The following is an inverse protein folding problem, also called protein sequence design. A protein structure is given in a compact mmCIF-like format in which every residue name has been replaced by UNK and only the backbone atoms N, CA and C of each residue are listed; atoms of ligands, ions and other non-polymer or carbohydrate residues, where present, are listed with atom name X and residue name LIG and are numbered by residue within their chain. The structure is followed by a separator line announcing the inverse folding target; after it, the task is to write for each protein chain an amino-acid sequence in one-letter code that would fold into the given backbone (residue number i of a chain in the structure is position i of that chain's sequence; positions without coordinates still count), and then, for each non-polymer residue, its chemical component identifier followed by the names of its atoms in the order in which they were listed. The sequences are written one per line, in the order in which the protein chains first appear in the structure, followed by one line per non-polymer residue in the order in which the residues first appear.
data_IF_014707553612
#
_entry.id   IF_014707553612
#
_cell.length_a   1.000
_cell.length_b   1.000
_cell.length_c   1.000
_cell.angle_alpha   90.00
_cell.angle_beta   90.00
_cell.angle_gamma   90.00
#
_symmetry.space_group_name_H-M   'P 1'
#
loop_
_entity.id
_entity.type
_entity.pdbx_description
1 polymer ?
#
# COMPACT_ATOMS: atom_id res chain seq x y z
N UNK A 1 17.83 68.14 -11.90
CA UNK A 1 18.35 68.50 -13.17
C UNK A 1 19.71 67.47 -13.43
N UNK A 2 19.61 66.87 -14.75
CA UNK A 2 20.73 66.50 -16.00
C UNK A 2 21.19 65.24 -15.61
N UNK A 3 21.16 63.58 -15.90
CA UNK A 3 21.62 63.50 -16.53
C UNK A 3 22.96 64.00 -17.28
N UNK A 4 24.09 63.14 -17.35
CA UNK A 4 24.61 62.30 -18.50
C UNK A 4 25.45 61.19 -18.05
N UNK A 5 25.77 59.95 -18.90
CA UNK A 5 26.19 59.22 -19.30
C UNK A 5 27.81 59.00 -19.64
N UNK A 6 28.73 58.39 -19.57
CA UNK A 6 30.17 57.72 -20.19
C UNK A 6 30.12 56.43 -19.87
N UNK A 7 29.96 55.48 -21.48
CA UNK A 7 30.42 54.69 -21.78
C UNK A 7 31.88 54.63 -21.67
N UNK A 8 32.49 53.59 -21.83
CA UNK A 8 33.49 53.66 -22.12
C UNK A 8 33.99 51.62 -22.34
N UNK A 9 33.85 51.64 -23.66
CA UNK A 9 34.37 50.39 -23.83
C UNK A 9 35.83 49.96 -24.19
N UNK A 10 36.43 49.03 -23.64
CA UNK A 10 37.10 47.75 -23.56
C UNK A 10 37.34 46.38 -23.76
N UNK A 11 36.88 45.45 -24.73
CA UNK A 11 37.48 44.40 -24.69
C UNK A 11 39.04 44.61 -25.58
N UNK A 12 39.36 43.32 -25.73
CA UNK A 12 39.64 41.80 -24.54
C UNK A 12 41.19 42.17 -24.11
N UNK A 13 41.39 40.83 -23.19
CA UNK A 13 42.51 40.22 -23.31
C UNK A 13 42.00 38.44 -23.28
N UNK A 14 42.17 38.39 -24.23
CA UNK A 14 42.73 36.77 -24.31
C UNK A 14 43.79 36.00 -23.36
N UNK A 15 43.42 35.40 -22.97
CA UNK A 15 44.59 34.75 -21.89
C UNK A 15 44.32 32.83 -21.87
N UNK A 16 44.87 32.45 -23.71
CA UNK A 16 44.88 30.96 -23.77
C UNK A 16 45.40 30.40 -22.95
N UNK A 17 45.03 29.35 -21.49
CA UNK A 17 45.71 28.66 -21.06
C UNK A 17 45.49 26.96 -21.03
N UNK A 18 46.59 27.02 -22.07
CA UNK A 18 47.13 25.69 -22.61
C UNK A 18 47.41 24.48 -21.22
N UNK A 19 46.48 23.37 -21.38
CA UNK A 19 46.93 22.51 -20.23
C UNK A 19 47.36 21.11 -20.95
N UNK A 20 48.42 20.00 -21.09
CA UNK A 20 48.11 18.88 -21.34
C UNK A 20 47.16 17.90 -21.30
N UNK A 21 47.08 16.93 -22.30
CA UNK A 21 46.26 15.56 -22.78
C UNK A 21 47.60 14.64 -22.29
N UNK A 22 47.85 14.17 -21.08
CA UNK A 22 48.50 13.28 -20.52
C UNK A 22 47.22 11.94 -20.76
N UNK A 23 47.67 10.96 -21.88
CA UNK A 23 47.44 10.11 -22.26
C UNK A 23 48.11 8.90 -21.65
N UNK A 24 47.35 7.64 -21.62
CA UNK A 24 47.68 6.10 -21.66
C UNK A 24 48.13 5.64 -20.50
N UNK A 25 47.60 4.82 -19.77
CA UNK A 25 48.16 3.34 -19.02
C UNK A 25 47.66 2.65 -18.24
N UNK A 26 46.70 1.77 -18.71
CA UNK A 26 46.23 1.25 -17.67
C UNK A 26 46.51 0.84 -16.36
N UNK A 27 46.12 0.09 -15.45
CA UNK A 27 45.82 -1.01 -14.18
C UNK A 27 44.31 -1.15 -14.29
N UNK A 28 44.34 -2.24 -14.27
CA UNK A 28 43.46 -3.32 -14.00
C UNK A 28 42.79 -3.55 -12.23
N UNK A 29 42.74 -2.20 -12.05
CA UNK A 29 41.70 -2.06 -10.62
C UNK A 29 40.60 -2.40 -10.67
N UNK A 30 40.31 -3.49 -10.31
CA UNK A 30 38.84 -3.95 -10.14
C UNK A 30 38.10 -3.41 -9.22
N UNK A 31 36.87 -3.22 -10.21
CA UNK A 31 35.90 -3.08 -9.61
C UNK A 31 35.60 -3.39 -8.33
N UNK A 32 36.08 -3.30 -7.07
CA UNK A 32 35.62 -3.09 -5.95
C UNK A 32 34.04 -2.45 -6.42
N UNK A 33 33.18 -3.94 -6.35
CA UNK A 33 31.16 -3.80 -6.33
C UNK A 33 31.38 -2.46 -5.43
N UNK A 34 30.28 -1.48 -5.86
CA UNK A 34 29.70 -0.38 -4.54
C UNK A 34 28.90 -1.43 -4.09
N UNK A 35 29.06 -0.95 -2.72
CA UNK A 35 28.67 -1.97 -1.62
C UNK A 35 27.10 -1.35 -1.31
N UNK A 36 26.60 -0.60 -2.63
CA UNK A 36 25.11 0.23 -2.59
C UNK A 36 24.02 -0.46 -1.71
N UNK A 37 23.38 -0.30 -1.12
CA UNK A 37 21.89 -0.86 -0.76
C UNK A 37 21.15 -1.06 -2.44
N UNK A 38 20.60 -1.99 -2.57
CA UNK A 38 19.40 -2.39 -3.16
C UNK A 38 18.17 -1.89 -2.96
N UNK A 39 16.93 -1.06 -3.08
CA UNK A 39 15.82 -0.77 -2.56
C UNK A 39 14.55 -0.99 -3.17
N UNK A 40 13.85 -2.00 -2.70
CA UNK A 40 13.03 -2.83 -2.97
C UNK A 40 11.53 -1.61 -2.90
N UNK A 41 11.09 -1.17 -3.74
CA UNK A 41 9.62 -0.34 -3.28
C UNK A 41 8.31 -1.02 -3.71
N UNK A 42 7.96 -1.46 -2.57
CA UNK A 42 6.57 -1.89 -2.56
C UNK A 42 5.19 -1.03 -2.16
N UNK A 43 4.55 -1.20 -3.44
CA UNK A 43 2.98 -0.39 -3.01
C UNK A 43 1.88 -1.69 -2.31
N UNK A 44 1.50 -1.06 -1.23
CA UNK A 44 1.03 -2.72 -0.45
C UNK A 44 0.03 -1.43 -0.04
N UNK A 45 -1.77 -2.49 -0.22
CA UNK A 45 -2.79 -1.91 0.69
C UNK A 45 -2.62 -1.66 2.37
N UNK A 46 -3.40 -1.09 2.64
CA UNK A 46 -3.25 -0.26 4.40
C UNK A 46 -3.27 -1.42 5.08
N UNK A 47 -4.61 -2.20 4.87
CA UNK A 47 -4.59 -3.77 5.59
C UNK A 47 -3.27 -4.74 6.03
N UNK A 48 -2.40 -4.57 4.88
CA UNK A 48 -1.36 -5.16 4.31
C UNK A 48 -0.24 -5.09 6.00
N UNK A 49 -0.81 -3.50 6.15
CA UNK A 49 0.96 -2.85 6.87
C UNK A 49 1.86 -3.68 8.04
N UNK A 50 1.24 -4.50 8.91
CA UNK A 50 1.89 -5.14 10.18
C UNK A 50 2.48 -6.19 9.46
N UNK A 51 1.51 -6.95 8.07
CA UNK A 51 2.76 -8.48 7.91
C UNK A 51 3.56 -7.91 6.93
N UNK A 52 3.37 -6.92 6.33
CA UNK A 52 4.47 -6.65 5.16
C UNK A 52 5.61 -6.11 5.73
N UNK A 53 5.72 -5.22 6.65
CA UNK A 53 6.40 -5.20 7.50
C UNK A 53 7.84 -5.93 7.87
N UNK A 54 6.62 -7.09 8.82
CA UNK A 54 7.46 -8.30 8.85
C UNK A 54 7.56 -8.94 8.12
N UNK A 55 7.15 -9.55 6.98
CA UNK A 55 7.60 -9.44 5.32
C UNK A 55 8.58 -9.09 5.10
N UNK A 56 9.09 -8.01 5.33
CA UNK A 56 10.19 -6.89 4.97
C UNK A 56 11.60 -7.25 5.32
N UNK A 57 11.15 -7.40 6.62
CA UNK A 57 12.46 -7.55 7.55
C UNK A 57 12.96 -9.04 7.49
N UNK A 58 11.97 -9.76 7.21
CA UNK A 58 12.41 -11.16 6.96
C UNK A 58 13.31 -11.55 5.63
N UNK A 59 12.12 -10.75 4.39
CA UNK A 59 13.24 -10.71 3.05
C UNK A 59 14.58 -10.04 3.32
N UNK A 60 14.93 -8.93 3.60
CA UNK A 60 15.74 -8.26 4.18
C UNK A 60 16.86 -9.19 4.76
N UNK A 61 16.77 -9.62 5.95
CA UNK A 61 17.92 -10.90 6.45
C UNK A 61 17.65 -12.15 5.66
N UNK A 62 16.96 -12.04 4.62
CA UNK A 62 17.53 -13.59 3.43
C UNK A 62 18.13 -12.78 2.32
N UNK A 63 18.41 -11.80 1.99
CA UNK A 63 18.71 -10.96 0.86
C UNK A 63 19.65 -9.66 1.69
N UNK A 64 21.50 -10.17 1.02
CA UNK A 64 22.41 -9.47 1.92
C UNK A 64 22.60 -7.95 0.92
N UNK A 65 22.13 -6.87 1.37
CA UNK A 65 22.52 -5.55 0.88
C UNK A 65 20.94 -4.96 0.17
N UNK A 66 19.98 -5.17 0.75
CA UNK A 66 18.20 -5.59 -0.35
C UNK A 66 17.77 -4.47 1.01
N UNK A 67 17.20 -3.69 0.54
CA UNK A 67 16.26 -2.48 1.61
C UNK A 67 14.68 -2.76 1.24
N UNK A 68 13.75 -2.64 1.82
CA UNK A 68 12.51 -2.73 1.52
C UNK A 68 11.79 -1.64 1.82
N UNK A 69 11.27 -0.67 0.56
CA UNK A 69 10.53 0.50 1.13
C UNK A 69 8.89 0.74 1.04
N UNK A 70 8.19 0.79 2.10
CA UNK A 70 6.95 0.33 1.66
C UNK A 70 5.89 1.48 1.59
N UNK A 71 4.84 1.91 0.49
CA UNK A 71 4.08 2.58 0.61
C UNK A 71 2.76 2.10 0.61
N UNK A 72 2.48 1.97 1.78
CA UNK A 72 0.80 1.50 2.06
C UNK A 72 -0.43 2.95 1.65
N UNK A 73 -1.44 2.35 1.78
CA UNK A 73 -2.38 3.21 1.16
C UNK A 73 -3.76 2.24 0.38
N UNK A 74 -4.84 3.03 0.49
CA UNK A 74 -6.20 2.31 -0.16
C UNK A 74 -5.64 1.59 -1.76
N UNK A 75 -5.67 0.54 -2.48
CA UNK A 75 -5.40 -0.11 -3.37
C UNK A 75 -5.79 0.56 -4.65
N UNK A 76 -7.11 1.10 -4.32
CA UNK A 76 -7.20 2.41 -5.68
C UNK A 76 -6.31 3.46 -5.95
N UNK A 77 -6.22 4.18 -5.03
CA UNK A 77 -5.00 5.55 -4.80
C UNK A 77 -3.67 4.41 -4.85
N UNK A 78 -2.97 3.87 -4.11
CA UNK A 78 -1.53 3.46 -4.69
C UNK A 78 -1.86 2.54 -6.53
N UNK A 79 -2.54 2.03 -7.12
CA UNK A 79 -2.76 1.41 -8.70
C UNK A 79 -3.18 2.90 -9.55
N UNK A 80 -3.50 3.99 -8.86
CA UNK A 80 -3.84 5.39 -9.44
C UNK A 80 -2.08 5.86 -9.34
N UNK A 81 -1.05 6.00 -8.65
CA UNK A 81 -0.26 6.80 -8.42
C UNK A 81 0.94 5.87 -9.65
N UNK A 82 0.68 4.37 -9.88
CA UNK A 82 1.42 3.69 -10.68
C UNK A 82 1.05 3.68 -11.83
N UNK A 83 -0.12 3.89 -12.00
CA UNK A 83 -0.41 4.37 -13.67
C UNK A 83 -0.42 5.74 -13.95
N UNK A 84 0.04 6.60 -12.88
CA UNK A 84 0.32 8.15 -13.41
C UNK A 84 2.09 8.10 -13.14
N UNK A 85 2.66 7.01 -13.16
CA UNK A 85 4.27 7.13 -13.35
C UNK A 85 4.88 6.94 -11.77
N UNK A 86 4.33 6.57 -10.63
CA UNK A 86 4.90 6.46 -9.69
C UNK A 86 6.29 5.50 -9.10
N UNK A 87 7.17 5.15 -9.06
CA UNK A 87 8.13 3.97 -9.47
C UNK A 87 7.45 3.10 -8.19
N UNK A 88 7.03 1.78 -8.60
CA UNK A 88 6.87 0.80 -7.77
C UNK A 88 7.45 -0.33 -8.07
N UNK A 89 7.69 -1.49 -7.78
CA UNK A 89 8.64 -2.64 -8.05
C UNK A 89 7.22 -3.69 -7.90
N UNK A 90 6.37 -3.43 -6.91
CA UNK A 90 5.70 -4.41 -6.28
C UNK A 90 4.26 -4.28 -6.12
N UNK A 91 3.32 -4.30 -6.44
CA UNK A 91 1.93 -4.27 -6.43
C UNK A 91 0.96 -5.11 -5.80
N UNK A 92 0.42 -4.87 -4.56
CA UNK A 92 0.02 -5.82 -3.42
C UNK A 92 -1.57 -5.30 -3.03
N UNK A 93 -2.65 -6.05 -3.27
CA UNK A 93 -4.08 -5.27 -3.88
C UNK A 93 -4.72 -5.84 -2.67
N UNK A 94 -5.75 -5.15 -1.99
CA UNK A 94 -6.60 -5.70 -0.68
C UNK A 94 -7.84 -6.83 -1.61
N UNK A 95 -8.26 -6.29 -3.65
CA UNK A 95 -8.94 -6.60 -4.45
C UNK A 95 -8.24 -7.34 -5.90
N UNK A 96 -9.10 -7.72 -6.30
CA UNK A 96 -8.73 -8.68 -7.97
C UNK A 96 -9.33 -6.95 -8.70
N UNK A 97 -10.65 -6.33 -8.18
CA UNK A 97 -10.68 -5.36 -9.23
C UNK A 97 -9.37 -3.81 -8.87
N UNK A 98 -8.85 -3.72 -8.30
CA UNK A 98 -7.19 -3.04 -8.36
C UNK A 98 -6.73 -3.39 -8.74
N UNK A 99 -6.16 -4.77 -9.11
CA UNK A 99 -5.24 -5.16 -9.45
C UNK A 99 -5.41 -5.56 -10.67
N UNK A 100 -6.51 -5.22 -11.37
CA UNK A 100 -7.29 -5.73 -13.10
C UNK A 100 -7.22 -4.61 -13.35
N UNK A 101 -6.85 -3.41 -13.00
CA UNK A 101 -6.38 -2.02 -13.45
C UNK A 101 -5.26 -1.89 -13.61
N UNK A 102 -4.14 -2.78 -12.98
CA UNK A 102 -2.42 -2.76 -13.26
C UNK A 102 -2.62 -3.10 -14.08
N UNK A 103 -3.34 -4.83 -14.69
CA UNK A 103 -3.37 -5.37 -15.63
C UNK A 103 -3.87 -4.85 -17.10
N UNK A 104 -4.68 -4.49 -17.12
CA UNK A 104 -5.33 -3.55 -17.79
C UNK A 104 -4.62 -1.66 -18.42
N UNK A 105 -4.00 -1.80 -17.38
CA UNK A 105 -2.97 -0.72 -17.69
C UNK A 105 -1.87 -1.55 -18.54
N UNK A 106 -1.55 -2.54 -18.65
CA UNK A 106 -0.17 -3.00 -19.28
C UNK A 106 1.06 -2.96 -18.40
N UNK A 107 0.71 -2.69 -16.75
CA UNK A 107 1.43 -2.21 -16.07
C UNK A 107 1.69 -3.41 -15.06
N UNK A 108 1.24 -4.81 -15.27
CA UNK A 108 2.09 -5.73 -14.52
C UNK A 108 3.18 -6.53 -14.88
N UNK A 109 3.85 -6.76 -14.28
CA UNK A 109 5.16 -7.39 -15.12
C UNK A 109 5.35 -8.93 -15.01
N UNK A 110 3.85 -9.21 -14.25
CA UNK A 110 3.82 -11.10 -14.74
C UNK A 110 2.46 -11.35 -14.20
N UNK A 111 1.87 -12.34 -14.39
CA UNK A 111 0.59 -12.66 -14.32
C UNK A 111 0.04 -12.46 -12.96
N UNK A 112 -0.38 -11.60 -12.21
CA UNK A 112 -0.85 -11.42 -10.67
C UNK A 112 -1.27 -12.44 -10.24
N UNK A 113 -0.79 -13.12 -8.86
CA UNK A 113 -0.97 -14.21 -7.72
C UNK A 113 -2.17 -13.87 -6.77
N UNK A 114 -2.92 -14.58 -6.50
CA UNK A 114 -3.69 -14.25 -5.39
C UNK A 114 -2.59 -14.97 -3.89
N UNK A 115 -3.02 -14.20 -2.93
CA UNK A 115 -1.78 -14.69 -1.90
C UNK A 115 -2.61 -15.13 -0.80
N UNK A 116 -3.64 -14.42 -0.07
CA UNK A 116 -4.35 -14.24 0.91
C UNK A 116 -5.88 -13.85 0.74
N UNK A 117 -6.68 -14.14 1.73
CA UNK A 117 -8.04 -13.79 1.79
C UNK A 117 -8.46 -13.12 3.39
N UNK A 118 -9.13 -12.17 3.02
CA UNK A 118 -9.91 -11.38 3.93
C UNK A 118 -11.97 -11.45 4.13
N UNK A 119 -12.18 -11.22 5.12
CA UNK A 119 -13.56 -10.89 5.59
C UNK A 119 -13.94 -9.46 6.19
N UNK A 120 -14.85 -9.11 6.07
CA UNK A 120 -15.61 -7.93 6.68
C UNK A 120 -15.73 -7.82 8.27
N UNK A 121 -15.53 -7.19 8.73
CA UNK A 121 -15.63 -7.19 10.60
C UNK A 121 -16.04 -5.86 10.90
N UNK A 122 -16.97 -5.71 11.67
CA UNK A 122 -17.50 -4.48 12.35
C UNK A 122 -16.60 -4.55 13.65
N UNK A 123 -15.99 -2.78 13.27
CA UNK A 123 -14.90 -2.00 14.93
C UNK A 123 -15.94 -1.30 15.53
N UNK A 124 -15.87 -1.74 16.75
CA UNK A 124 -16.66 -0.36 17.96
C UNK A 124 -15.31 0.05 18.47
N UNK A 125 -15.67 0.93 19.67
CA UNK A 125 -14.64 1.29 20.85
C UNK A 125 -15.43 -0.05 21.62
N UNK A 126 -13.96 -0.02 22.45
CA UNK A 126 -13.63 -1.32 23.37
C UNK A 126 -14.87 -1.71 23.95
N UNK A 127 -15.83 -0.76 25.10
CA UNK A 127 -17.14 -0.93 25.62
C UNK A 127 -18.83 -1.01 24.84
N UNK A 128 -18.39 -1.07 22.79
CA UNK A 128 -19.13 -0.78 22.23
C UNK A 128 -20.56 -0.11 22.64
N UNK A 129 -20.62 1.22 23.08
CA UNK A 129 -21.70 2.03 24.20
C UNK A 129 -22.59 2.32 22.38
N UNK A 130 -22.29 2.02 21.72
CA UNK A 130 -23.47 1.95 20.69
C UNK A 130 -24.40 0.64 20.36
N UNK A 131 -24.14 0.08 21.18
CA UNK A 131 -24.39 -1.66 21.35
C UNK A 131 -24.50 -2.09 19.92
N UNK A 132 -23.85 -2.29 18.86
CA UNK A 132 -23.63 -2.44 17.87
C UNK A 132 -23.50 -4.31 17.44
N UNK A 133 -24.45 -4.75 17.36
CA UNK A 133 -24.62 -6.69 17.23
C UNK A 133 -24.54 -7.05 16.16
N UNK A 134 -24.53 -6.45 14.82
CA UNK A 134 -24.95 -7.18 13.75
C UNK A 134 -24.85 -6.04 12.62
N UNK A 135 -24.49 -6.73 11.10
CA UNK A 135 -24.35 -5.55 9.89
C UNK A 135 -25.35 -4.67 10.00
N UNK A 136 -26.46 -4.97 10.19
CA UNK A 136 -28.13 -4.59 9.96
C UNK A 136 -28.44 -3.23 11.31
N UNK A 137 -27.41 -3.24 12.27
CA UNK A 137 -27.74 -2.43 13.40
C UNK A 137 -26.69 -0.75 12.86
N UNK A 138 -25.72 -1.36 11.87
CA UNK A 138 -25.17 0.11 11.06
C UNK A 138 -26.57 0.66 10.39
N UNK A 139 -27.56 0.59 10.30
CA UNK A 139 -28.42 1.47 9.26
C UNK A 139 -28.99 2.06 10.57
N UNK A 140 -28.86 2.10 11.94
CA UNK A 140 -29.69 2.80 12.70
C UNK A 140 -29.21 4.14 13.11
N UNK A 141 -30.56 4.67 13.39
CA UNK A 141 -30.34 6.25 13.42
C UNK A 141 -29.51 6.79 14.51
N UNK A 142 -28.82 7.88 14.34
CA UNK A 142 -28.12 8.07 14.93
C UNK A 142 -26.63 7.72 15.57
N UNK A 143 -26.18 7.08 14.84
CA UNK A 143 -25.13 5.93 14.65
C UNK A 143 -24.02 6.54 14.07
N UNK A 144 -22.89 6.87 14.51
CA UNK A 144 -21.75 7.92 13.59
C UNK A 144 -20.60 6.60 13.14
N UNK A 145 -21.41 6.29 11.73
CA UNK A 145 -20.65 4.90 11.16
C UNK A 145 -19.78 5.61 10.23
N UNK A 146 -18.49 4.84 10.08
CA UNK A 146 -17.61 5.42 8.98
C UNK A 146 -17.52 4.26 8.34
N UNK A 147 -17.54 4.27 6.64
CA UNK A 147 -16.96 3.32 6.25
C UNK A 147 -15.95 3.58 5.23
N UNK A 148 -15.03 2.78 4.26
CA UNK A 148 -14.43 2.95 3.31
C UNK A 148 -15.15 3.86 2.17
N UNK A 149 -14.80 4.47 1.35
CA UNK A 149 -15.51 5.00 0.12
C UNK A 149 -15.48 3.86 -0.70
N UNK A 150 -16.85 3.76 -1.84
CA UNK A 150 -17.00 2.42 -2.48
C UNK A 150 -15.83 2.61 -3.60
N UNK A 151 -15.06 3.59 -3.68
CA UNK A 151 -13.84 2.61 -4.92
C UNK A 151 -12.65 2.36 -4.09
N UNK A 152 -12.68 2.42 -2.81
CA UNK A 152 -11.60 1.32 -2.25
C UNK A 152 -12.00 -0.07 -1.82
N UNK A 153 -11.20 -1.17 -1.75
CA UNK A 153 -11.69 -2.38 -1.36
C UNK A 153 -12.67 -2.83 -0.53
N UNK A 154 -12.62 -2.42 1.02
CA UNK A 154 -13.16 -2.47 1.93
C UNK A 154 -15.11 -1.46 1.63
N UNK A 155 -14.56 -0.57 1.29
CA UNK A 155 -15.66 -0.14 0.84
C UNK A 155 -16.75 -0.27 -0.47
N UNK A 156 -15.68 -1.02 -1.34
CA UNK A 156 -16.97 -1.51 -2.43
C UNK A 156 -17.36 -3.27 -1.78
N UNK A 157 -16.38 -3.78 -0.92
CA UNK A 157 -17.00 -5.45 0.04
C UNK A 157 -18.34 -4.78 0.63
N UNK A 158 -18.28 -3.44 1.56
CA UNK A 158 -18.88 -3.22 2.33
C UNK A 158 -20.53 -2.63 1.60
N UNK A 159 -20.12 -2.26 0.41
CA UNK A 159 -21.47 -2.08 -0.15
C UNK A 159 -21.92 -3.25 -0.66
N UNK A 160 -21.32 -4.00 -1.25
CA UNK A 160 -21.30 -5.40 -1.73
C UNK A 160 -22.52 -6.30 -0.50
N UNK A 161 -21.90 -6.41 0.65
CA UNK A 161 -23.06 -6.60 1.55
C UNK A 161 -23.61 -6.00 2.49
N UNK A 162 -24.28 -4.54 2.24
CA UNK A 162 -25.12 -3.97 2.57
C UNK A 162 -26.28 -4.00 1.25
N UNK A 163 -26.04 -4.44 0.00
CA UNK A 163 -27.04 -4.26 -1.04
C UNK A 163 -27.45 -6.47 -0.86
N UNK A 164 -26.49 -7.38 -0.97
CA UNK A 164 -26.96 -8.19 -0.35
C UNK A 164 -28.06 -8.58 1.08
N UNK A 165 -27.64 -8.10 1.71
CA UNK A 165 -28.82 -7.70 3.13
C UNK A 165 -29.80 -7.09 2.68
N UNK A 166 -29.81 -6.32 2.01
CA UNK A 166 -31.03 -5.11 1.51
C UNK A 166 -31.14 -3.71 2.72
N UNK A 167 -29.72 -3.58 3.31
CA UNK A 167 -28.92 -2.65 4.40
C UNK A 167 -29.40 -1.23 3.64
N UNK A 168 -29.44 -0.35 4.40
CA UNK A 168 -29.09 0.81 3.46
C UNK A 168 -28.45 1.97 4.31
N UNK A 169 -26.93 2.02 4.39
CA UNK A 169 -26.23 2.60 5.30
C UNK A 169 -26.22 4.00 4.98
N UNK A 170 -25.63 4.61 5.83
CA UNK A 170 -25.46 6.46 6.14
C UNK A 170 -24.65 6.71 6.41
N UNK A 171 -23.02 6.75 6.14
CA UNK A 171 -21.81 7.18 7.16
C UNK A 171 -22.25 8.51 7.16
N UNK A 172 -21.22 8.95 8.56
CA UNK A 172 -20.79 10.28 8.13
C UNK A 172 -19.67 10.87 7.60
N UNK A 173 -19.10 9.93 7.55
CA UNK A 173 -17.65 10.13 7.14
C UNK A 173 -17.49 8.62 5.73
N UNK A 174 -16.46 8.64 4.67
CA UNK A 174 -15.98 7.67 3.89
C UNK A 174 -14.37 8.14 4.00
N UNK A 175 -13.91 6.97 3.95
CA UNK A 175 -12.47 6.97 4.24
C UNK A 175 -11.84 6.36 3.08
N UNK A 176 -10.58 7.02 2.61
CA UNK A 176 -9.91 6.03 1.17
C UNK A 176 -8.92 4.70 2.13
N UNK A 177 -8.83 4.55 2.87
CA UNK A 177 -8.22 3.40 3.05
C UNK A 177 -8.81 2.78 4.66
N UNK A 178 -9.01 1.30 4.69
CA UNK A 178 -9.31 0.85 6.03
C UNK A 178 -8.87 0.96 7.50
N UNK A 179 -7.61 1.77 7.45
CA UNK A 179 -6.56 1.91 8.68
C UNK A 179 -7.30 3.46 9.10
N UNK A 180 -7.82 4.57 7.77
CA UNK A 180 -8.25 5.66 8.45
C UNK A 180 -9.75 5.15 9.24
N UNK A 181 -10.48 4.35 8.44
CA UNK A 181 -11.76 3.93 9.64
C UNK A 181 -11.58 3.18 10.59
N UNK A 182 -10.33 2.70 10.87
CA UNK A 182 -10.21 2.19 12.07
C UNK A 182 -9.53 3.58 12.87
N UNK A 183 -8.34 4.31 12.61
CA UNK A 183 -7.77 5.58 12.99
C UNK A 183 -9.53 6.37 13.80
N UNK A 184 -10.34 6.55 12.85
CA UNK A 184 -11.59 7.33 13.21
C UNK A 184 -12.46 6.16 14.57
N UNK A 185 -12.39 4.61 14.41
CA UNK A 185 -13.43 3.87 15.82
C UNK A 185 -12.34 3.91 16.95
N UNK A 186 -10.83 3.94 16.31
CA UNK A 186 -9.98 4.12 17.91
C UNK A 186 -9.82 4.88 18.30
N UNK A 187 -9.72 6.63 17.91
CA UNK A 187 -9.73 8.01 18.35
C UNK A 187 -10.91 8.41 18.97
N UNK A 188 -12.10 7.26 18.68
CA UNK A 188 -13.94 7.76 19.47
C UNK A 188 -14.34 8.81 18.26
N UNK A 189 -13.87 9.18 17.32
CA UNK A 189 -14.77 10.10 16.64
C UNK A 189 -16.25 9.28 15.51
N UNK A 190 -15.48 7.87 15.83
CA UNK A 190 -16.97 7.02 14.74
C UNK A 190 -17.24 6.11 15.95
N UNK A 191 -18.52 5.65 16.26
CA UNK A 191 -19.02 4.84 16.76
C UNK A 191 -19.34 3.32 15.97
N UNK A 192 -18.57 2.91 15.14
CA UNK A 192 -18.46 2.09 14.26
C UNK A 192 -18.11 1.98 13.47
N UNK A 193 -17.36 1.13 12.72
CA UNK A 193 -16.72 1.11 11.35
C UNK A 193 -16.47 -0.02 10.50
N UNK A 194 -16.66 -0.15 9.40
CA UNK A 194 -16.86 -1.72 8.31
C UNK A 194 -15.13 -2.13 7.94
N UNK A 195 -14.10 -2.88 8.86
CA UNK A 195 -13.09 -2.73 8.45
C UNK A 195 -12.65 -4.45 8.05
N UNK A 196 -11.60 -4.70 7.78
CA UNK A 196 -11.23 -6.24 8.00
C UNK A 196 -11.13 -7.32 9.39
N UNK A 197 -11.32 -8.73 9.17
CA UNK A 197 -10.83 -8.59 10.69
C UNK A 197 -9.87 -9.04 11.11
N UNK A 198 -8.35 -8.66 10.24
CA UNK A 198 -7.07 -8.71 10.19
C UNK A 198 -6.85 -7.79 10.92
N UNK A 199 -7.59 -6.66 10.69
CA UNK A 199 -7.34 -4.86 11.41
C UNK A 199 -8.03 -5.22 12.88
N UNK A 200 -8.98 -5.96 12.82
CA UNK A 200 -9.74 -5.30 14.59
C UNK A 200 -8.70 -6.74 15.33
N UNK A 201 -8.01 -7.51 14.79
CA UNK A 201 -7.04 -8.31 15.10
C UNK A 201 -5.58 -7.82 15.35
N UNK A 202 -5.20 -6.85 14.56
CA UNK A 202 -3.79 -6.24 14.57
C UNK A 202 -4.19 -5.24 15.17
N UNK A 203 -5.43 -4.39 15.75
CA UNK A 203 -5.69 -2.98 16.86
C UNK A 203 -5.79 -3.59 18.29
N UNK A 204 -5.94 -4.85 18.27
CA UNK A 204 -6.48 -5.77 19.81
C UNK A 204 -7.27 -4.85 20.36
N UNK A 205 -6.97 -4.48 21.90
CA UNK A 205 -7.93 -4.03 22.95
C UNK A 205 -7.87 -2.74 22.73
N UNK A 206 -7.74 -1.98 21.74
CA UNK A 206 -7.86 -0.68 21.10
C UNK A 206 -9.20 -0.28 20.37
N UNK A 207 -10.00 -2.00 20.28
CA UNK A 207 -11.48 -1.89 19.53
C UNK A 207 -12.48 -3.28 20.16
N UNK A 208 -13.59 -3.32 19.66
CA UNK A 208 -13.92 -4.34 20.06
C UNK A 208 -14.56 -4.88 18.64
N UNK A 209 -14.08 -5.88 18.36
CA UNK A 209 -14.67 -6.84 17.23
C UNK A 209 -15.98 -7.62 17.50
N UNK A 210 -16.95 -6.85 16.50
CA UNK A 210 -18.43 -7.47 15.99
C UNK A 210 -18.34 -8.54 14.81
N UNK A 211 -18.14 -9.95 14.95
CA UNK A 211 -18.51 -11.10 14.01
C UNK A 211 -19.62 -10.86 13.51
N UNK A 212 -19.81 -10.73 12.35
CA UNK A 212 -21.33 -11.30 11.70
C UNK A 212 -21.28 -12.41 10.59
N UNK A 213 -22.26 -13.45 10.71
CA UNK A 213 -22.04 -14.48 9.86
C UNK A 213 -21.80 -14.68 8.74
N UNK A 214 -22.76 -13.29 7.79
CA UNK A 214 -22.68 -12.89 6.48
C UNK A 214 -21.59 -12.09 6.12
N UNK A 215 -20.38 -11.77 6.72
CA UNK A 215 -19.12 -11.81 6.22
C UNK A 215 -18.47 -13.01 5.11
N UNK A 216 -18.56 -14.04 5.40
CA UNK A 216 -18.26 -15.31 4.83
C UNK A 216 -18.56 -14.69 2.90
N UNK A 217 -19.99 -14.02 2.72
CA UNK A 217 -20.43 -14.39 1.44
C UNK A 217 -19.39 -13.20 0.60
N UNK A 218 -18.88 -12.15 0.92
CA UNK A 218 -18.64 -11.35 1.01
C UNK A 218 -16.17 -11.67 1.05
N UNK A 219 -15.82 -12.40 0.54
CA UNK A 219 -14.80 -12.37 0.41
C UNK A 219 -13.82 -11.59 -0.29
N UNK A 220 -12.61 -10.95 0.86
CA UNK A 220 -11.91 -10.02 -0.05
C UNK A 220 -10.78 -11.05 -1.05
N UNK A 221 -10.39 -11.43 -1.90
CA UNK A 221 -8.83 -11.54 -2.27
C UNK A 221 -7.60 -10.89 -2.45
N UNK A 222 -6.87 -11.29 -2.40
CA UNK A 222 -5.54 -9.88 -1.89
C UNK A 222 -4.59 -10.60 -3.28
N UNK A 223 -4.15 -10.21 -4.71
CA UNK A 223 -3.68 -10.43 -5.38
C UNK A 223 -2.05 -10.21 -5.34
N UNK A 224 -0.96 -10.16 -5.71
CA UNK A 224 0.39 -9.28 -5.72
C UNK A 224 1.13 -9.79 -6.84
N UNK A 225 1.61 -8.64 -7.70
CA UNK A 225 2.58 -8.95 -8.88
C UNK A 225 3.35 -7.68 -8.70
N UNK A 226 4.77 -8.53 -9.41
CA UNK A 226 5.59 -7.19 -10.03
C UNK A 226 5.38 -6.49 -10.98
N UNK A 227 5.68 -4.74 -10.85
CA UNK A 227 5.26 -4.03 -11.81
C UNK A 227 5.95 -3.85 -12.66
N UNK A 228 5.58 -3.63 -14.27
CA UNK A 228 6.35 -3.58 -15.55
C UNK A 228 7.16 -2.81 -15.24
N UNK A 229 8.42 -2.49 -16.19
CA UNK A 229 9.23 -1.93 -16.52
C UNK A 229 9.99 -0.96 -15.18
N UNK A 230 10.28 -1.90 -13.91
CA UNK A 230 11.15 -2.02 -12.58
C UNK A 230 12.61 -2.48 -13.29
N UNK A 231 13.43 -1.32 -12.40
CA UNK A 231 14.79 -1.67 -12.63
C UNK A 231 15.19 -2.85 -11.45
N UNK A 232 14.66 -3.19 -10.85
CA UNK A 232 15.00 -4.34 -9.72
C UNK A 232 14.00 -5.77 -9.60
N UNK A 233 12.95 -6.27 -10.95
CA UNK A 233 12.42 -6.71 -11.46
C UNK A 233 12.77 -8.30 -11.51
N UNK A 234 13.68 -8.95 -11.18
CA UNK A 234 14.15 -9.63 -10.46
C UNK A 234 14.05 -10.12 -8.76
N UNK A 235 14.65 -8.78 -8.41
CA UNK A 235 14.21 -8.92 -6.86
C UNK A 235 12.54 -8.61 -6.51
N UNK A 236 11.81 -8.08 -7.04
CA UNK A 236 10.10 -7.90 -7.24
C UNK A 236 9.74 -9.20 -7.25
N UNK A 237 10.36 -9.83 -7.93
CA UNK A 237 9.62 -11.57 -8.48
C UNK A 237 10.29 -12.34 -7.07
N UNK A 238 11.35 -12.15 -6.87
CA UNK A 238 11.63 -13.13 -5.43
C UNK A 238 11.15 -12.18 -4.30
N UNK A 239 10.52 -11.06 -4.39
CA UNK A 239 9.41 -10.80 -3.14
C UNK A 239 8.54 -11.06 -2.85
N UNK A 240 7.66 -11.22 -4.60
CA UNK A 240 6.27 -12.15 -4.87
C UNK A 240 6.74 -13.46 -4.54
N UNK A 241 7.43 -13.96 -5.04
CA UNK A 241 7.64 -15.57 -4.20
C UNK A 241 7.93 -15.67 -3.03
N UNK A 242 8.06 -14.55 -1.99
CA UNK A 242 9.19 -14.94 -0.83
C UNK A 242 7.60 -14.41 0.01
N UNK A 243 6.71 -14.00 -0.28
CA UNK A 243 5.32 -13.49 0.33
C UNK A 243 4.09 -14.89 0.15
N UNK A 244 4.23 -15.70 -1.04
CA UNK A 244 3.71 -16.49 -1.57
C UNK A 244 4.26 -17.85 -0.61
N UNK A 245 5.60 -17.92 -0.37
CA UNK A 245 6.05 -19.05 0.39
C UNK A 245 6.13 -18.68 2.16
N UNK A 246 6.82 -20.21 2.57
CA UNK A 246 6.00 -20.68 3.62
C UNK A 246 6.19 -19.62 5.22
N UNK A 247 7.53 -18.90 4.93
CA UNK A 247 7.34 -17.58 5.37
C UNK A 247 6.48 -16.43 5.85
N UNK A 248 6.14 -16.27 4.38
CA UNK A 248 5.45 -15.24 4.11
C UNK A 248 3.95 -15.80 4.22
N UNK A 249 3.45 -17.00 4.28
CA UNK A 249 2.01 -17.26 4.49
C UNK A 249 1.73 -18.11 5.84
N UNK A 250 3.01 -17.68 6.61
CA UNK A 250 3.31 -18.29 8.20
C UNK A 250 2.68 -16.69 9.09
N UNK A 251 3.22 -15.71 8.52
CA UNK A 251 2.88 -14.68 8.78
C UNK A 251 1.52 -13.91 9.02
N UNK A 252 1.22 -14.29 7.28
CA UNK A 252 -0.22 -13.46 6.96
C UNK A 252 -1.61 -14.74 7.55
N UNK A 253 -1.14 -15.95 7.65
CA UNK A 253 -2.00 -17.05 8.94
C UNK A 253 -2.07 -16.50 10.36
N UNK A 254 -1.09 -16.17 10.61
CA UNK A 254 -0.67 -15.90 12.19
C UNK A 254 -1.43 -14.12 12.61
N UNK A 255 -1.45 -13.55 11.42
CA UNK A 255 -2.07 -12.41 11.39
C UNK A 255 -3.56 -12.41 11.12
N UNK A 256 -4.06 -13.60 11.12
CA UNK A 256 -5.33 -13.77 10.85
C UNK A 256 -6.44 -13.76 9.24
N UNK A 257 -5.20 -13.97 8.51
CA UNK A 257 -5.58 -13.69 6.82
C UNK A 257 -5.93 -14.79 6.64
N UNK A 258 -7.28 -15.38 5.38
CA UNK A 258 -7.28 -16.70 4.78
C UNK A 258 -6.29 -16.97 4.18
N UNK A 259 -6.43 -18.02 3.74
CA UNK A 259 -5.72 -19.00 2.22
C UNK A 259 -6.49 -18.32 1.31
N UNK A 260 -5.38 -18.11 -0.01
CA UNK A 260 -6.11 -17.82 -1.27
C UNK A 260 -6.97 -19.02 -1.94
#
# INVERSE_FOLDING_TARGET
MNKPLRKLVLLPAVLALVLPLAACGGDDDGEAGNGGTTTLTVYAAASLTSTFEQIGDEFEKAHDGVEVEFSFGGSSDLVTQIQEGAEADVFASADTANMDKLVDADLAGEDPRDFATNTLEIATPPDNPAEVASFQDLASKGLQLVVCAPEVPCGAATQTMADNLGVTLKPVSEEQSVTDVLAKVTSGEADAGVVYRTDVTAAGDAVHGVTFPESGDVVNTYPIAPVDGSDESDLAAQFVEFVLGDTGQQILQDAGFGQP
#
